data_IF_723446546357
#
_entry.id   IF_723446546357
#
_cell.length_a   1.000
_cell.length_b   1.000
_cell.length_c   1.000
_cell.angle_alpha   90.00
_cell.angle_beta   90.00
_cell.angle_gamma   90.00
#
_symmetry.space_group_name_H-M   'P 1'
#
loop_
_entity.id
_entity.type
_entity.pdbx_description
1 polymer ?
#
# COMPACT_ATOMS: atom_id res chain seq x y z
N UNK A 1 15.82 2.33 1.51
CA UNK A 1 14.82 1.85 0.47
C UNK A 1 14.92 2.81 -0.85
N UNK A 2 15.45 3.09 -1.70
CA UNK A 2 14.91 3.82 -2.67
C UNK A 2 13.51 3.79 -3.31
N UNK A 3 12.72 4.03 -4.79
CA UNK A 3 12.12 3.60 -5.02
C UNK A 3 12.29 2.14 -6.18
N UNK A 4 12.96 2.14 -6.67
CA UNK A 4 13.75 1.36 -7.17
C UNK A 4 13.75 -0.30 -6.56
N UNK A 5 14.27 0.11 -5.72
CA UNK A 5 14.33 -1.23 -3.99
C UNK A 5 12.80 -1.43 -4.15
N UNK A 6 12.30 -0.88 -4.03
CA UNK A 6 10.36 -1.24 -3.76
C UNK A 6 9.83 -1.79 -4.95
N UNK A 7 10.38 -1.25 -6.35
CA UNK A 7 9.97 -2.14 -7.43
C UNK A 7 10.26 -3.28 -7.80
N UNK A 8 11.52 -3.40 -7.36
CA UNK A 8 12.26 -4.84 -7.60
C UNK A 8 11.53 -6.01 -6.94
N UNK A 9 11.44 -5.58 -5.61
CA UNK A 9 10.71 -6.40 -4.56
C UNK A 9 9.12 -6.73 -4.95
N UNK A 10 8.19 -5.79 -5.52
CA UNK A 10 6.96 -6.06 -5.83
C UNK A 10 7.34 -7.08 -7.23
N UNK A 11 8.25 -7.01 -8.07
CA UNK A 11 8.54 -7.66 -9.04
C UNK A 11 8.44 -9.16 -8.68
N UNK A 12 9.71 -9.41 -8.05
CA UNK A 12 10.26 -10.79 -7.41
C UNK A 12 8.84 -11.62 -6.89
N UNK A 13 8.07 -10.78 -6.01
CA UNK A 13 6.88 -11.78 -5.16
C UNK A 13 5.61 -11.56 -6.20
N UNK A 14 5.31 -10.82 -7.38
CA UNK A 14 4.72 -11.25 -8.14
C UNK A 14 4.90 -12.34 -9.32
N UNK A 15 6.40 -12.29 -9.70
CA UNK A 15 7.08 -13.94 -10.38
C UNK A 15 6.47 -15.04 -9.44
N UNK A 16 6.40 -14.75 -7.89
CA UNK A 16 6.45 -15.68 -6.92
C UNK A 16 5.36 -16.42 -6.47
N UNK A 17 4.20 -15.49 -7.38
CA UNK A 17 2.71 -16.03 -6.98
C UNK A 17 2.17 -16.33 -8.21
N UNK A 18 3.22 -16.01 -9.86
CA UNK A 18 2.85 -16.29 -10.89
C UNK A 18 3.76 -17.33 -11.59
N UNK A 19 4.13 -18.73 -11.13
CA UNK A 19 4.50 -19.92 -11.14
C UNK A 19 4.57 -20.37 -13.09
N UNK A 20 4.08 -19.55 -13.95
CA UNK A 20 4.18 -19.76 -15.11
C UNK A 20 4.35 -17.96 -15.86
N UNK A 21 4.95 -17.30 -14.95
CA UNK A 21 5.37 -16.13 -15.96
C UNK A 21 6.88 -16.74 -15.91
N UNK A 22 7.10 -16.00 -17.00
CA UNK A 22 8.85 -15.99 -17.77
C UNK A 22 9.54 -15.31 -17.09
N UNK A 23 10.75 -15.73 -16.95
CA UNK A 23 11.49 -15.31 -15.88
C UNK A 23 12.42 -13.61 -16.58
N UNK A 24 12.42 -13.28 -17.45
CA UNK A 24 12.75 -12.40 -17.92
C UNK A 24 11.51 -11.53 -18.12
N UNK A 25 11.42 -10.19 -17.95
CA UNK A 25 10.58 -9.60 -18.22
C UNK A 25 10.47 -8.66 -19.94
N UNK A 26 11.30 -8.98 -20.31
CA UNK A 26 10.80 -8.88 -22.06
C UNK A 26 10.24 -10.44 -22.42
N UNK A 27 10.08 -11.08 -21.72
CA UNK A 27 9.53 -12.66 -22.38
C UNK A 27 7.87 -12.30 -22.05
N UNK A 28 7.44 -11.45 -20.93
CA UNK A 28 6.47 -10.95 -20.65
C UNK A 28 5.50 -10.27 -22.03
N UNK A 29 5.28 -11.52 -22.69
CA UNK A 29 4.54 -11.01 -24.06
C UNK A 29 3.13 -10.75 -24.03
N UNK A 30 2.42 -11.50 -22.73
CA UNK A 30 1.19 -10.82 -22.55
C UNK A 30 0.89 -9.70 -22.52
N UNK A 31 0.16 -9.18 -23.97
CA UNK A 31 -0.12 -7.92 -24.40
C UNK A 31 -0.97 -7.32 -22.73
N UNK A 32 -1.79 -8.48 -22.36
CA UNK A 32 -2.61 -7.70 -21.22
C UNK A 32 -1.90 -7.29 -20.31
N UNK A 33 -0.82 -8.04 -19.70
CA UNK A 33 0.04 -7.97 -18.69
C UNK A 33 0.98 -6.38 -19.22
N UNK A 34 1.13 -6.17 -20.06
CA UNK A 34 2.28 -5.28 -20.46
C UNK A 34 1.14 -3.87 -20.73
N UNK A 35 -0.22 -4.41 -21.27
CA UNK A 35 -1.17 -2.64 -20.97
C UNK A 35 -1.78 -2.89 -19.50
N UNK A 36 -1.71 -4.01 -18.94
CA UNK A 36 -2.20 -3.57 -17.12
C UNK A 36 -1.45 -2.53 -16.57
N UNK A 37 0.02 -3.35 -16.83
CA UNK A 37 1.15 -2.60 -15.70
C UNK A 37 1.04 -0.88 -16.96
N UNK A 38 0.71 -0.76 -17.76
CA UNK A 38 1.37 0.13 -18.32
C UNK A 38 0.01 1.61 -18.14
N UNK A 39 -0.87 1.22 -17.64
CA UNK A 39 -2.28 1.35 -17.08
C UNK A 39 -2.16 1.71 -15.49
N UNK A 40 -1.83 0.83 -14.79
CA UNK A 40 -1.79 1.04 -13.67
C UNK A 40 -0.68 1.41 -13.28
N UNK A 41 0.61 1.85 -13.36
CA UNK A 41 1.97 2.12 -13.24
C UNK A 41 1.48 4.13 -12.85
N UNK A 42 1.16 4.72 -13.95
CA UNK A 42 0.69 6.08 -13.95
C UNK A 42 -0.24 6.34 -12.40
N UNK A 43 -0.86 5.50 -12.09
CA UNK A 43 -1.65 5.21 -10.42
C UNK A 43 -0.95 5.20 -9.36
N UNK A 44 0.11 4.87 -9.38
CA UNK A 44 1.05 4.15 -8.44
C UNK A 44 1.91 5.40 -7.56
N UNK A 45 1.86 5.70 -6.45
CA UNK A 45 2.78 6.86 -5.67
C UNK A 45 3.57 6.24 -4.89
N UNK A 46 4.54 6.34 -4.59
CA UNK A 46 5.86 5.55 -3.92
C UNK A 46 6.06 6.96 -2.89
N UNK A 47 5.28 6.40 -1.67
CA UNK A 47 4.94 7.30 -0.69
C UNK A 47 6.44 7.24 0.60
N UNK A 48 7.26 7.31 1.03
CA UNK A 48 8.10 7.01 2.00
C UNK A 48 8.00 7.71 3.12
N UNK A 49 7.24 7.13 4.02
CA UNK A 49 6.90 7.89 5.66
C UNK A 49 8.09 7.42 6.54
N UNK A 50 9.01 8.19 6.39
CA UNK A 50 10.32 7.16 7.88
C UNK A 50 9.64 8.25 8.69
N UNK A 51 9.90 7.60 9.87
CA UNK A 51 9.78 8.18 11.37
C UNK A 51 10.90 9.19 11.30
N UNK A 52 12.09 8.96 10.77
CA UNK A 52 13.15 9.69 11.76
C UNK A 52 12.91 11.34 10.88
N UNK A 53 12.51 11.40 9.73
CA UNK A 53 13.23 12.66 8.92
C UNK A 53 11.34 13.56 8.74
N UNK A 54 10.36 13.38 8.81
CA UNK A 54 8.71 13.69 9.00
C UNK A 54 8.35 13.29 10.43
N UNK A 55 8.42 12.87 10.87
CA UNK A 55 7.66 12.21 11.67
C UNK A 55 6.79 10.85 11.11
N UNK A 56 5.93 9.91 11.98
CA UNK A 56 5.11 8.89 11.47
C UNK A 56 3.52 9.45 12.13
N UNK A 57 3.39 10.51 11.64
CA UNK A 57 2.42 10.83 12.32
C UNK A 57 1.54 11.17 11.31
N UNK A 58 0.00 11.34 11.66
CA UNK A 58 -1.43 11.46 10.79
C UNK A 58 -0.93 12.89 9.80
N UNK A 59 -0.49 14.06 10.54
CA UNK A 59 -0.61 15.28 10.08
C UNK A 59 0.76 15.31 8.71
N UNK A 60 1.45 14.53 8.87
CA UNK A 60 2.44 14.05 7.72
C UNK A 60 2.28 13.48 7.01
N UNK A 61 1.02 12.58 6.95
CA UNK A 61 0.49 11.51 6.09
C UNK A 61 -0.74 12.72 5.13
N UNK A 62 -1.45 13.30 5.84
CA UNK A 62 -2.35 14.26 4.99
C UNK A 62 -1.20 15.34 4.20
N UNK A 63 -0.42 15.86 4.79
CA UNK A 63 0.34 17.02 4.10
C UNK A 63 0.97 16.18 2.74
N UNK A 64 0.90 14.99 2.88
CA UNK A 64 1.75 14.17 1.72
C UNK A 64 0.51 13.59 0.71
N UNK A 65 -0.56 13.33 0.90
CA UNK A 65 -1.94 11.96 0.15
C UNK A 65 -2.77 12.66 0.05
N UNK A 66 -3.40 14.10 0.50
CA UNK A 66 -4.59 14.09 0.99
C UNK A 66 -4.78 14.89 -0.70
N UNK A 67 -6.20 14.44 -1.29
CA UNK A 67 -6.43 14.84 -2.93
C UNK A 67 -5.48 14.26 -3.93
N UNK A 68 -5.18 12.90 -3.21
CA UNK A 68 -4.14 12.29 -4.19
C UNK A 68 -5.01 10.70 -4.76
N UNK A 69 -5.06 10.05 -5.02
CA UNK A 69 -5.28 8.57 -5.78
C UNK A 69 -4.15 7.84 -5.25
N UNK A 70 -4.23 6.86 -4.66
CA UNK A 70 -2.39 5.81 -4.70
C UNK A 70 -2.29 4.99 -3.22
N UNK A 71 -1.28 4.24 -3.88
CA UNK A 71 -1.30 3.38 -2.70
C UNK A 71 -0.02 4.25 -1.44
N UNK A 72 0.08 3.70 -0.90
CA UNK A 72 0.82 4.21 0.62
C UNK A 72 1.63 3.06 0.76
N UNK A 73 2.67 3.25 1.02
CA UNK A 73 3.81 2.31 1.22
C UNK A 73 4.80 2.82 2.70
N UNK A 74 4.78 2.00 3.49
CA UNK A 74 5.63 1.99 4.99
C UNK A 74 6.78 1.41 5.03
N UNK A 75 8.62 1.72 5.12
CA UNK A 75 8.76 0.67 5.62
C UNK A 75 9.31 0.84 7.19
N UNK A 76 9.34 -0.45 7.69
CA UNK A 76 9.59 -0.62 9.24
C UNK A 76 11.13 -0.72 8.88
N UNK A 77 11.74 0.13 9.77
CA UNK A 77 13.22 -0.10 9.94
C UNK A 77 13.79 -0.63 10.89
N UNK A 78 13.05 -1.24 11.91
CA UNK A 78 13.76 -2.28 12.63
C UNK A 78 13.81 -4.17 11.97
N UNK A 79 12.35 -4.40 11.00
CA UNK A 79 12.47 -5.43 10.47
C UNK A 79 12.70 -5.76 8.93
N UNK A 80 12.96 -4.03 8.68
CA UNK A 80 12.80 -3.91 6.95
C UNK A 80 11.77 -4.53 6.23
N UNK A 81 10.65 -5.29 6.27
CA UNK A 81 9.25 -5.11 6.21
C UNK A 81 9.06 -3.87 5.47
N UNK A 82 8.62 -3.81 4.52
CA UNK A 82 7.49 -2.90 3.97
C UNK A 82 5.68 -3.03 3.72
N UNK A 83 5.18 -2.29 4.64
CA UNK A 83 3.67 -2.68 4.93
C UNK A 83 3.06 -1.66 3.63
N UNK A 84 2.04 -1.58 3.54
CA UNK A 84 1.02 -0.62 2.68
C UNK A 84 -0.36 -1.22 2.27
N UNK A 85 -0.89 -0.04 1.32
CA UNK A 85 -2.23 0.02 0.91
C UNK A 85 -2.52 0.60 0.02
N UNK A 86 -3.63 0.11 -1.16
CA UNK A 86 -3.98 0.79 -1.53
C UNK A 86 -5.84 1.48 -1.39
N UNK A 87 -5.81 2.69 -1.46
CA UNK A 87 -6.85 2.88 -1.53
C UNK A 87 -7.35 3.95 -2.36
N UNK A 88 -8.41 3.33 -3.75
CA UNK A 88 -8.90 3.74 -4.71
C UNK A 88 -9.88 5.25 -4.50
N UNK A 89 -10.40 5.25 -3.49
CA UNK A 89 -10.65 6.68 -3.20
C UNK A 89 -10.34 7.94 -2.64
N UNK A 90 -10.01 9.02 -2.78
CA UNK A 90 -9.33 10.04 -2.66
C UNK A 90 -8.83 10.07 -1.08
N UNK A 91 -7.46 10.50 -0.73
CA UNK A 91 -7.12 10.57 0.92
C UNK A 91 -8.00 12.31 1.04
N UNK A 92 -8.47 12.06 2.50
CA UNK A 92 -8.90 13.55 2.96
C UNK A 92 -8.60 13.21 4.81
N UNK A 93 -9.21 14.41 4.67
CA UNK A 93 -9.11 14.20 6.50
C UNK A 93 -11.07 14.46 6.75
N UNK A 94 -11.46 13.75 7.50
CA UNK A 94 -13.10 13.21 8.53
C UNK A 94 -13.26 13.84 9.38
N UNK A 95 -14.32 13.18 9.77
CA UNK A 95 -15.00 13.65 11.14
C UNK A 95 -15.84 12.34 11.66
N UNK A 96 -14.36 11.06 11.39
CA UNK A 96 -15.25 10.02 11.47
C UNK A 96 -16.17 9.08 10.38
N UNK A 97 -16.26 9.68 9.19
CA UNK A 97 -16.92 8.73 8.11
C UNK A 97 -16.67 7.65 7.63
N UNK A 98 -17.01 6.82 7.08
CA UNK A 98 -16.47 5.56 6.79
C UNK A 98 -16.94 5.36 5.29
N UNK A 99 -15.78 5.35 4.02
CA UNK A 99 -16.39 5.00 2.50
C UNK A 99 -16.19 3.33 2.48
N UNK A 100 -17.15 3.13 1.20
CA UNK A 100 -17.71 2.27 0.44
C UNK A 100 -16.17 1.82 -0.55
N UNK A 101 -15.44 0.39 -0.79
CA UNK A 101 -15.02 0.56 -1.27
C UNK A 101 -15.04 -1.01 -1.80
N UNK A 102 -14.70 -1.51 -2.82
CA UNK A 102 -14.32 -3.00 -3.45
C UNK A 102 -12.91 -3.16 -4.20
N UNK A 103 -12.09 -2.31 -4.24
CA UNK A 103 -10.85 -2.16 -4.75
C UNK A 103 -9.59 -1.90 -3.99
N UNK A 104 -10.34 -1.92 -2.32
CA UNK A 104 -8.70 -1.45 -1.30
C UNK A 104 -7.97 -2.60 -0.83
N UNK A 105 -6.83 -2.79 -0.80
CA UNK A 105 -5.96 -3.57 -0.40
C UNK A 105 -4.90 -3.51 0.36
N UNK A 106 -4.61 -4.19 1.43
CA UNK A 106 -3.11 -3.95 2.03
C UNK A 106 -2.61 -5.19 1.83
N UNK A 107 -0.89 -4.69 1.80
CA UNK A 107 -0.16 -5.57 2.11
C UNK A 107 0.98 -5.23 3.05
N UNK A 108 2.08 -6.47 3.19
CA UNK A 108 2.73 -6.59 3.46
C UNK A 108 3.91 -7.73 3.34
N UNK A 109 5.10 -7.11 2.57
CA UNK A 109 6.64 -7.19 1.71
C UNK A 109 7.47 -8.14 2.59
N UNK A 110 7.76 -8.96 3.12
CA UNK A 110 8.60 -9.49 4.15
C UNK A 110 10.23 -9.70 3.19
N UNK A 111 11.08 -8.77 4.13
CA UNK A 111 12.18 -9.01 4.00
C UNK A 111 12.88 -10.25 3.82
N UNK A 112 13.60 -11.09 2.80
CA UNK A 112 14.43 -11.95 2.79
C UNK A 112 13.41 -12.83 2.71
N UNK A 113 12.25 -13.52 2.77
CA UNK A 113 11.23 -14.41 2.89
C UNK A 113 10.33 -14.03 1.72
N UNK A 114 9.80 -13.94 0.82
CA UNK A 114 8.77 -13.53 0.10
C UNK A 114 7.29 -14.52 0.18
N UNK A 115 7.75 -15.65 0.42
CA UNK A 115 6.85 -16.52 0.13
C UNK A 115 5.72 -15.87 1.80
N UNK A 116 6.15 -15.28 2.98
CA UNK A 116 5.58 -15.22 3.77
C UNK A 116 5.32 -13.37 3.90
N UNK A 117 4.98 -12.84 2.48
CA UNK A 117 4.68 -11.79 2.32
C UNK A 117 3.08 -12.11 2.03
N UNK A 118 1.96 -11.07 2.09
CA UNK A 118 1.02 -10.64 2.45
C UNK A 118 0.38 -9.78 1.36
N UNK A 119 -0.96 -10.56 0.68
CA UNK A 119 -1.66 -9.38 0.25
C UNK A 119 -3.23 -10.03 1.18
N UNK A 120 -4.16 -9.14 1.49
CA UNK A 120 -4.82 -8.62 1.89
C UNK A 120 -6.10 -8.08 1.17
N UNK A 121 -7.55 -8.39 0.68
CA UNK A 121 -8.30 -7.69 0.45
C UNK A 121 -9.58 -7.69 1.37
N UNK A 122 -10.13 -6.90 0.98
CA UNK A 122 -11.77 -6.51 1.64
C UNK A 122 -12.77 -7.72 1.36
N UNK A 123 -13.31 -8.13 2.21
CA UNK A 123 -14.27 -9.53 1.85
C UNK A 123 -15.39 -8.88 1.78
N UNK A 124 -15.38 -7.46 2.80
CA UNK A 124 -17.55 -6.78 3.07
C UNK A 124 -16.45 -5.32 2.32
N UNK A 125 -17.32 -5.30 1.50
CA UNK A 125 -16.82 -3.70 0.46
C UNK A 125 -17.62 -2.68 1.60
N UNK A 126 -18.28 -3.04 2.34
CA UNK A 126 -18.77 -1.87 3.40
C UNK A 126 -18.13 -1.32 4.07
N UNK A 127 -17.91 -0.02 4.45
CA UNK A 127 -16.88 0.97 5.61
C UNK A 127 -15.41 0.22 5.22
N UNK A 128 -15.07 0.38 3.97
CA UNK A 128 -13.63 -0.27 3.90
C UNK A 128 -12.41 1.02 3.88
N UNK A 129 -12.37 1.95 4.28
CA UNK A 129 -11.76 3.10 4.84
C UNK A 129 -12.21 4.25 5.55
N UNK A 130 -11.71 4.81 6.66
CA UNK A 130 -12.27 5.65 7.63
C UNK A 130 -11.54 6.64 7.27
N UNK A 131 -12.32 7.65 7.22
CA UNK A 131 -11.97 9.57 7.47
C UNK A 131 -11.82 9.92 8.61
N UNK A 132 -10.81 9.82 9.27
CA UNK A 132 -10.81 11.06 10.96
C UNK A 132 -9.80 11.96 10.82
N UNK A 133 -9.56 12.40 11.74
CA UNK A 133 -9.54 13.78 12.22
C UNK A 133 -7.62 13.63 11.85
N UNK A 134 -7.21 15.00 11.24
CA UNK A 134 -5.80 14.89 11.35
C UNK A 134 -4.81 14.68 11.80
N UNK A 135 -5.53 14.02 13.00
CA UNK A 135 -3.94 13.33 14.46
C UNK A 135 -4.14 11.59 13.54
N UNK A 136 -4.68 11.25 12.76
CA UNK A 136 -4.68 10.02 12.60
C UNK A 136 -4.84 10.24 10.47
N UNK A 137 -3.88 9.08 9.86
CA UNK A 137 -3.47 8.68 8.71
C UNK A 137 -4.00 8.18 7.80
N UNK A 138 -4.05 6.85 7.09
CA UNK A 138 -5.06 5.93 6.68
C UNK A 138 -5.74 4.92 7.23
N UNK A 139 -6.74 4.52 7.40
CA UNK A 139 -7.17 3.58 8.00
C UNK A 139 -8.03 2.49 7.03
N UNK A 140 -7.41 1.39 6.72
CA UNK A 140 -8.49 0.17 6.14
C UNK A 140 -8.54 -0.54 7.18
N UNK A 141 -10.48 -0.55 7.76
CA UNK A 141 -11.37 -0.66 8.77
C UNK A 141 -11.30 -2.06 8.90
N UNK A 142 -11.36 -2.66 7.46
CA UNK A 142 -11.39 -4.28 7.61
C UNK A 142 -10.33 -5.04 7.63
N UNK A 143 -9.19 -4.26 7.47
CA UNK A 143 -8.01 -5.04 7.09
C UNK A 143 -6.82 -4.88 8.48
N UNK A 144 -6.95 -4.26 9.64
CA UNK A 144 -6.98 -3.53 10.93
C UNK A 144 -5.26 -3.46 10.48
N UNK A 145 -5.53 -2.41 9.40
CA UNK A 145 -4.19 -1.57 9.22
C UNK A 145 -4.90 0.16 9.55
N UNK A 146 -3.75 0.77 10.47
CA UNK A 146 -4.22 2.06 10.36
C UNK A 146 -3.33 2.98 11.03
N UNK A 147 -2.50 4.06 10.83
CA UNK A 147 -2.34 5.11 11.54
C UNK A 147 -2.64 6.04 12.71
N UNK A 148 -2.47 6.23 13.86
CA UNK A 148 -2.61 6.88 15.12
C UNK A 148 -2.29 6.82 16.36
N UNK A 149 -2.72 7.52 17.18
CA UNK A 149 -2.31 8.11 18.68
C UNK A 149 -2.26 5.80 18.95
N UNK A 150 -1.49 5.34 19.74
CA UNK A 150 -1.57 4.12 20.51
C UNK A 150 -1.83 2.88 19.94
N UNK A 151 -1.84 3.00 18.41
CA UNK A 151 -2.36 1.97 17.54
C UNK A 151 -1.37 1.89 16.57
N UNK A 152 -0.24 1.60 15.93
CA UNK A 152 0.05 0.80 15.03
C UNK A 152 -0.05 -0.45 14.72
N UNK A 153 -1.09 -0.96 14.33
CA UNK A 153 -1.73 -1.79 14.19
C UNK A 153 -0.45 -3.07 13.19
N UNK A 154 -0.51 -3.76 13.40
CA UNK A 154 -0.01 -5.42 12.88
C UNK A 154 -0.77 -5.83 11.93
N UNK A 155 0.26 -5.77 10.65
CA UNK A 155 0.04 -6.96 9.68
C UNK A 155 0.63 -8.51 10.31
#
# INVERSE_FOLDING_TARGET
>A
MDESEFWDKVILWGKAKTPNLPPNLDEWIDENLKDTLHICLPHIRYLQISGSKNGFTGETFHILCDNILGIVVVKINSTNEILGGYNPLIWKVGSHEDATTADDFIFSLKNGNLNESILSRVAQQSNAIRYAAISKGPWFINLDFGMGYGYNSKI
#
